data_IF_248337841140
#
_entry.id   IF_248337841140
#
_cell.length_a   1.000
_cell.length_b   1.000
_cell.length_c   1.000
_cell.angle_alpha   90.00
_cell.angle_beta   90.00
_cell.angle_gamma   90.00
#
_symmetry.space_group_name_H-M   'P 1'
#
loop_
_entity.id
_entity.type
_entity.pdbx_description
1 polymer ?
#
# COMPACT_ATOMS: atom_id res chain seq x y z
N UNK A 1 3.99 -6.03 -18.16
CA UNK A 1 2.94 -6.63 -17.28
C UNK A 1 1.89 -5.17 -16.33
N UNK A 2 1.09 -5.28 -16.21
CA UNK A 2 0.32 -4.26 -15.83
C UNK A 2 0.58 -3.59 -13.92
N UNK A 3 0.68 -2.79 -13.99
CA UNK A 3 0.78 -2.36 -12.60
C UNK A 3 -0.12 -3.08 -11.31
N UNK A 4 0.42 -3.02 -10.40
CA UNK A 4 -0.65 -3.77 -9.50
C UNK A 4 -0.89 -2.44 -8.42
N UNK A 5 -2.74 -2.22 -8.82
CA UNK A 5 -3.30 -0.65 -8.13
C UNK A 5 -4.02 -1.49 -6.95
N UNK A 6 -3.44 -0.85 -6.06
CA UNK A 6 -3.90 -0.63 -4.94
C UNK A 6 -5.10 0.23 -4.61
N UNK A 7 -6.62 0.22 -4.64
CA UNK A 7 -7.49 1.37 -4.10
C UNK A 7 -7.68 0.80 -3.13
N UNK A 8 -7.15 1.84 -1.89
CA UNK A 8 -7.56 1.88 -0.71
C UNK A 8 -9.13 1.84 0.00
N UNK A 9 -9.92 2.63 -0.76
CA UNK A 9 -11.69 2.56 -0.93
C UNK A 9 -11.96 1.19 -0.82
N UNK A 10 -11.08 -0.19 -2.00
CA UNK A 10 -11.48 -1.38 -1.74
C UNK A 10 -11.05 -2.24 -0.48
N UNK A 11 -10.37 -1.42 0.23
CA UNK A 11 -10.14 -1.80 2.09
C UNK A 11 -11.02 -1.71 2.82
N UNK A 12 -11.66 -0.34 2.51
CA UNK A 12 -12.85 0.16 3.81
C UNK A 12 -12.35 1.36 3.78
N UNK A 13 -11.31 1.84 3.24
CA UNK A 13 -10.79 3.64 3.32
C UNK A 13 -11.87 4.65 3.66
N UNK A 14 -12.30 5.32 4.22
CA UNK A 14 -13.29 6.68 3.94
C UNK A 14 -12.11 7.54 3.70
N UNK A 15 -12.93 7.76 2.18
CA UNK A 15 -12.15 9.44 1.93
C UNK A 15 -13.62 10.64 1.73
N UNK A 16 -14.03 10.48 2.96
CA UNK A 16 -14.72 11.59 3.79
C UNK A 16 -14.16 12.16 4.82
N UNK A 17 -13.18 11.28 5.50
CA UNK A 17 -12.47 11.60 6.48
C UNK A 17 -13.09 11.38 7.71
N UNK A 18 -14.70 10.93 7.89
CA UNK A 18 -15.21 10.99 9.05
C UNK A 18 -15.19 9.88 9.96
N UNK A 19 -14.26 9.01 9.51
CA UNK A 19 -13.77 7.88 10.23
C UNK A 19 -12.67 7.15 10.04
N UNK A 20 -11.93 6.38 11.00
CA UNK A 20 -10.56 6.40 11.23
C UNK A 20 -10.81 5.29 9.98
N UNK A 21 -9.12 5.75 8.47
CA UNK A 21 -9.26 5.02 7.81
C UNK A 21 -7.34 4.02 7.86
N UNK A 22 -6.97 4.22 9.23
CA UNK A 22 -5.80 3.53 9.32
C UNK A 22 -5.86 2.05 8.65
N UNK A 23 -6.55 0.97 9.26
CA UNK A 23 -6.65 0.01 9.26
C UNK A 23 -6.68 -0.97 7.89
N UNK A 24 -7.53 0.30 7.09
CA UNK A 24 -7.94 -0.24 5.88
C UNK A 24 -6.39 0.26 4.72
N UNK A 25 -5.82 1.74 5.04
CA UNK A 25 -4.42 1.95 4.71
C UNK A 25 -3.35 0.72 5.00
N UNK A 26 -3.12 0.50 5.78
CA UNK A 26 -2.37 -0.50 6.58
C UNK A 26 -2.46 -2.23 6.00
N UNK A 27 -3.66 -2.30 5.38
CA UNK A 27 -3.75 -3.57 4.97
C UNK A 27 -3.70 -3.25 3.51
N UNK A 28 -4.29 -2.33 2.76
CA UNK A 28 -3.52 -2.08 1.33
C UNK A 28 -2.21 -1.99 1.05
N UNK A 29 -0.85 -1.14 2.14
CA UNK A 29 0.02 -1.56 1.87
C UNK A 29 0.74 -2.57 2.19
N UNK A 30 -0.06 -3.59 3.16
CA UNK A 30 0.76 -5.01 3.74
C UNK A 30 0.14 -5.53 2.13
N UNK A 31 -0.49 -5.81 1.43
CA UNK A 31 -0.93 -6.73 0.64
C UNK A 31 0.00 -6.43 -0.81
N UNK A 32 -0.03 -4.90 -1.11
CA UNK A 32 1.01 -4.25 -1.97
C UNK A 32 2.81 -4.74 -2.05
N UNK A 33 2.89 -4.87 -0.58
CA UNK A 33 4.04 -5.48 -0.24
C UNK A 33 4.39 -7.05 -0.32
N UNK A 34 2.78 -8.03 -0.02
CA UNK A 34 3.38 -9.03 -0.50
C UNK A 34 2.79 -9.70 -1.75
N UNK A 35 2.45 -8.47 -2.87
CA UNK A 35 2.26 -9.06 -4.06
C UNK A 35 3.54 -8.68 -4.84
N UNK A 36 5.14 -8.66 -3.91
CA UNK A 36 5.96 -9.20 -4.69
C UNK A 36 6.55 -10.25 -5.01
N UNK A 37 6.80 -10.28 -6.39
CA UNK A 37 7.18 -11.20 -7.15
C UNK A 37 8.29 -12.15 -6.33
N UNK A 38 8.93 -13.16 -6.72
CA UNK A 38 10.30 -14.00 -6.42
C UNK A 38 11.65 -13.02 -6.91
N UNK A 39 11.36 -12.21 -7.73
CA UNK A 39 12.18 -10.82 -8.30
C UNK A 39 13.10 -10.03 -7.28
N UNK A 40 14.08 -9.88 -7.51
CA UNK A 40 14.59 -9.39 -6.08
C UNK A 40 15.44 -8.29 -6.82
N UNK A 41 15.53 -6.25 -6.78
CA UNK A 41 15.86 -5.38 -7.21
C UNK A 41 17.46 -5.71 -6.92
N UNK A 42 17.43 -5.86 -5.66
CA UNK A 42 18.91 -5.65 -4.95
C UNK A 42 18.58 -6.80 -3.86
N UNK A 43 20.01 -7.46 -3.40
CA UNK A 43 19.94 -8.55 -2.32
C UNK A 43 19.20 -7.72 -0.71
N UNK A 44 18.36 -8.29 -0.75
CA UNK A 44 17.52 -7.69 0.56
C UNK A 44 16.41 -6.24 -0.40
N UNK A 45 16.25 -6.55 -1.51
CA UNK A 45 15.05 -5.39 -1.65
C UNK A 45 14.30 -5.84 -2.63
N UNK A 46 13.50 -6.69 -2.21
CA UNK A 46 12.24 -7.26 -3.45
C UNK A 46 11.72 -6.50 -4.39
N UNK A 47 11.44 -6.72 -5.41
CA UNK A 47 10.71 -5.76 -6.44
C UNK A 47 9.16 -5.70 -6.55
N UNK A 48 8.95 -4.75 -5.83
CA UNK A 48 7.23 -4.81 -6.14
C UNK A 48 6.54 -4.99 -6.93
N UNK A 49 7.58 -4.75 -8.30
CA UNK A 49 7.06 -4.77 -9.60
C UNK A 49 6.17 -3.48 -10.16
N UNK A 50 6.58 -2.40 -9.95
CA UNK A 50 5.72 -1.28 -9.62
C UNK A 50 4.06 -0.84 -9.18
N UNK A 51 4.12 -1.82 -7.90
CA UNK A 51 3.18 -1.73 -7.21
C UNK A 51 2.30 -0.40 -6.67
N UNK A 52 1.16 -0.08 -6.78
CA UNK A 52 0.57 1.27 -6.29
C UNK A 52 -0.56 1.46 -5.50
N UNK A 53 -0.36 2.50 -4.74
CA UNK A 53 -1.26 2.11 -3.70
C UNK A 53 -2.12 3.66 -4.18
N UNK A 54 -3.29 3.14 -4.39
CA UNK A 54 -4.12 4.29 -4.89
C UNK A 54 -4.89 4.96 -4.28
N UNK A 55 -4.94 6.05 -3.93
CA UNK A 55 -5.65 6.92 -3.02
C UNK A 55 -7.17 7.60 -3.65
N UNK A 56 -7.71 7.37 -4.41
CA UNK A 56 -8.59 8.03 -5.05
C UNK A 56 -9.23 9.25 -4.55
N UNK A 57 -8.41 10.19 -4.50
CA UNK A 57 -8.47 11.49 -3.81
C UNK A 57 -9.53 11.53 -2.27
N UNK A 58 -9.57 12.44 -1.86
CA UNK A 58 -10.48 12.91 -0.96
C UNK A 58 -9.81 12.74 0.49
N UNK A 59 -10.12 12.73 1.19
CA UNK A 59 -9.50 12.97 2.77
C UNK A 59 -9.45 11.84 3.84
N UNK A 60 -8.26 11.37 4.23
CA UNK A 60 -8.51 10.10 5.24
C UNK A 60 -7.81 10.55 6.47
N UNK A 61 -9.21 10.00 7.62
CA UNK A 61 -8.30 10.49 9.03
C UNK A 61 -7.26 8.78 9.19
N UNK A 62 -6.10 9.74 9.85
CA UNK A 62 -5.35 8.44 10.69
C UNK A 62 -4.85 8.81 11.92
N UNK A 63 -5.52 7.73 13.00
CA UNK A 63 -4.93 8.12 14.03
C UNK A 63 -3.88 7.17 14.74
N UNK A 64 -3.12 6.85 13.73
CA UNK A 64 -1.43 6.44 13.89
C UNK A 64 -0.63 6.33 12.70
N UNK A 65 0.95 6.38 13.13
CA UNK A 65 1.79 6.46 11.76
C UNK A 65 0.97 5.39 11.17
N UNK A 66 1.12 5.36 9.50
CA UNK A 66 1.04 4.23 8.58
C UNK A 66 2.94 3.98 8.62
N UNK A 67 2.84 2.71 8.56
CA UNK A 67 4.37 1.94 8.77
C UNK A 67 4.65 0.82 7.53
N UNK A 68 5.43 1.15 6.86
CA UNK A 68 5.83 0.11 5.79
C UNK A 68 6.42 -0.96 6.45
N UNK A 69 5.99 -2.22 5.98
CA UNK A 69 6.59 -3.49 6.68
C UNK A 69 8.03 -3.36 6.32
N UNK A 70 8.95 -4.10 7.54
CA UNK A 70 10.12 -4.70 7.67
C UNK A 70 10.85 -5.11 6.78
N UNK A 71 10.33 -5.52 5.93
CA UNK A 71 10.93 -6.76 5.10
C UNK A 71 11.36 -5.73 3.68
N UNK A 72 11.04 -4.60 3.68
CA UNK A 72 11.26 -3.66 2.95
C UNK A 72 10.90 -3.94 1.10
N UNK A 73 11.02 -3.08 0.26
CA UNK A 73 10.94 -3.45 -0.67
C UNK A 73 10.76 -2.09 -1.86
N UNK A 74 11.04 -2.32 -3.03
CA UNK A 74 11.61 -0.87 -3.72
C UNK A 74 10.43 -1.20 -5.19
N UNK A 75 10.28 0.15 -5.80
CA UNK A 75 9.45 0.44 -6.40
C UNK A 75 7.73 0.57 -6.51
N UNK A 76 7.37 0.77 -4.90
CA UNK A 76 6.42 1.21 -4.36
C UNK A 76 5.79 2.60 -5.28
N UNK A 77 4.52 3.18 -5.70
CA UNK A 77 3.85 4.11 -5.97
C UNK A 77 2.94 4.50 -4.69
#
# INVERSE_FOLDING_TARGET
KPARVFHVTAYGADSSGKTDSTDALMKAIADAFQAADAHVLMQGIPDLGGSEIHLDGGVYLISRPLRFPSSGGGNLL
#
